data_IF_381306204209
#
_entry.id   IF_381306204209
#
_cell.length_a   1.000
_cell.length_b   1.000
_cell.length_c   1.000
_cell.angle_alpha   90.00
_cell.angle_beta   90.00
_cell.angle_gamma   90.00
#
_symmetry.space_group_name_H-M   'P 1'
#
loop_
_entity.id
_entity.type
_entity.pdbx_description
1 polymer ?
#
# COMPACT_ATOMS: atom_id res chain seq x y z
N UNK A 1 -2.69 8.33 12.25
CA UNK A 1 -1.89 8.83 11.11
C UNK A 1 -0.95 7.66 10.06
N UNK A 2 -1.68 7.01 9.03
CA UNK A 2 -0.25 6.71 8.31
C UNK A 2 1.13 7.50 8.15
N UNK A 3 2.04 7.00 8.67
CA UNK A 3 3.53 7.40 8.41
C UNK A 3 4.34 7.45 7.52
N UNK A 4 4.33 6.08 7.23
CA UNK A 4 5.42 5.10 6.18
C UNK A 4 5.21 4.21 5.57
N UNK A 5 4.83 3.72 4.32
CA UNK A 5 5.07 2.02 3.99
C UNK A 5 6.08 1.41 3.79
N UNK A 6 6.41 0.29 3.78
CA UNK A 6 7.71 -0.16 2.82
C UNK A 6 6.66 -1.60 2.16
N UNK A 7 7.68 -1.94 1.30
CA UNK A 7 6.63 -2.37 0.25
C UNK A 7 7.80 -3.94 -0.13
N UNK A 8 7.04 -4.56 -0.07
CA UNK A 8 8.09 -5.99 -1.08
C UNK A 8 6.99 -6.78 -2.19
N UNK A 9 7.67 -7.31 -3.38
CA UNK A 9 7.00 -7.62 -4.57
C UNK A 9 7.51 -8.71 -4.88
N UNK A 10 7.06 -9.97 -4.64
CA UNK A 10 8.12 -11.17 -5.44
C UNK A 10 8.04 -11.54 -6.30
N UNK A 11 8.71 -12.12 -7.20
CA UNK A 11 9.10 -12.58 -8.54
C UNK A 11 7.94 -13.26 -9.03
N UNK A 12 6.89 -13.47 -8.46
CA UNK A 12 5.26 -14.62 -8.95
C UNK A 12 4.62 -13.20 -8.91
N UNK A 13 4.84 -11.61 -8.14
CA UNK A 13 3.41 -10.49 -8.34
C UNK A 13 2.88 -11.00 -7.30
N UNK A 14 3.19 -11.18 -6.07
CA UNK A 14 2.48 -11.14 -4.80
C UNK A 14 3.36 -9.73 -4.14
N UNK A 15 2.50 -8.96 -3.86
CA UNK A 15 3.05 -7.76 -2.78
C UNK A 15 2.59 -7.58 -1.29
N UNK A 16 3.68 -7.42 -0.75
CA UNK A 16 3.24 -7.60 0.66
C UNK A 16 4.05 -6.13 1.15
N UNK A 17 2.83 -5.79 2.17
CA UNK A 17 3.08 -4.34 2.82
C UNK A 17 3.11 -3.98 3.97
N UNK A 18 4.18 -3.14 4.96
CA UNK A 18 3.87 -3.09 6.67
C UNK A 18 4.33 -1.77 6.04
N UNK A 19 2.68 -0.98 7.09
CA UNK A 19 2.34 0.33 7.56
C UNK A 19 2.56 0.37 8.92
N UNK A 20 3.13 1.59 9.22
CA UNK A 20 3.88 2.08 10.51
C UNK A 20 2.64 3.45 10.37
N UNK A 21 1.76 3.50 11.49
CA UNK A 21 1.09 4.37 11.88
C UNK A 21 2.06 5.21 13.16
N UNK A 22 1.39 6.27 13.11
CA UNK A 22 1.70 7.18 14.32
C UNK A 22 0.53 7.84 14.83
N UNK A 23 0.55 7.69 16.60
CA UNK A 23 -0.08 8.53 16.98
C UNK A 23 0.31 9.45 17.80
N UNK A 24 0.04 10.84 17.21
CA UNK A 24 0.65 12.03 17.58
C UNK A 24 -0.39 12.54 18.64
N UNK A 25 -1.79 12.02 18.58
CA UNK A 25 -2.79 12.49 19.79
C UNK A 25 -2.44 12.26 21.09
N UNK A 26 -3.02 13.41 22.11
CA UNK A 26 -2.24 12.71 23.74
C UNK A 26 -3.32 11.84 24.08
N UNK A 27 -4.36 11.17 23.35
CA UNK A 27 -5.39 10.08 23.63
C UNK A 27 -4.66 8.71 22.89
N UNK A 28 -5.13 7.64 23.83
CA UNK A 28 -4.72 6.46 22.97
C UNK A 28 -5.84 6.09 21.42
N UNK A 29 -5.01 5.83 20.49
CA UNK A 29 -5.89 5.80 19.15
C UNK A 29 -6.36 4.14 19.76
N UNK A 30 -7.45 3.51 19.26
CA UNK A 30 -8.16 2.36 19.61
C UNK A 30 -8.86 1.45 18.73
N UNK A 31 -8.54 0.63 18.12
CA UNK A 31 -8.83 -0.39 17.26
C UNK A 31 -8.72 0.07 15.73
N UNK A 32 -7.37 0.26 15.87
CA UNK A 32 -6.74 0.98 14.69
C UNK A 32 -7.18 -0.50 13.58
N UNK A 33 -7.92 -0.03 12.14
CA UNK A 33 -7.92 -1.40 11.18
C UNK A 33 -7.40 -0.26 10.35
N UNK A 34 -6.86 -1.15 9.33
CA UNK A 34 -6.83 -0.68 7.78
C UNK A 34 -6.10 -2.00 7.33
N UNK A 35 -6.39 -1.33 5.68
CA UNK A 35 -5.97 -2.55 4.18
C UNK A 35 -5.87 -1.32 3.01
N UNK A 36 -5.38 -2.32 1.99
CA UNK A 36 -4.44 -1.61 1.03
C UNK A 36 -5.11 -1.71 -0.05
N UNK A 37 -4.86 -1.50 -1.50
CA UNK A 37 -4.38 -2.09 -2.27
C UNK A 37 -3.54 -0.93 -3.34
N UNK A 38 -2.98 -1.39 -4.33
CA UNK A 38 -1.90 -1.29 -5.34
C UNK A 38 -2.03 -1.02 -6.71
N UNK A 39 -1.33 0.26 -7.25
CA UNK A 39 -1.67 -0.36 -8.94
C UNK A 39 0.51 -0.22 -9.24
N UNK A 40 0.81 -1.61 -9.54
CA UNK A 40 2.07 -1.72 -10.07
C UNK A 40 2.04 -1.16 -11.76
N UNK A 41 3.41 -0.99 -11.96
CA UNK A 41 3.20 -0.31 -13.32
C UNK A 41 4.59 -0.64 -14.02
N UNK A 42 4.65 -2.48 -15.17
CA UNK A 42 6.02 -2.48 -15.07
C UNK A 42 6.61 -1.60 -16.67
N UNK A 43 7.74 -1.16 -16.20
CA UNK A 43 8.56 0.09 -17.33
C UNK A 43 9.58 -1.07 -18.75
N UNK A 44 9.39 -0.92 -19.84
CA UNK A 44 10.33 -2.14 -20.26
C UNK A 44 11.61 -0.92 -20.93
N UNK A 45 12.65 -1.84 -21.32
CA UNK A 45 13.52 -0.79 -22.33
C UNK A 45 13.08 0.14 -23.22
N UNK A 46 11.83 -0.09 -23.75
CA UNK A 46 11.49 0.56 -24.92
C UNK A 46 10.69 1.76 -24.10
N UNK A 47 10.61 2.27 -22.71
CA UNK A 47 9.79 3.21 -22.71
C UNK A 47 8.29 2.67 -22.81
N UNK A 48 7.90 1.56 -23.17
CA UNK A 48 6.65 1.37 -23.04
C UNK A 48 5.81 0.88 -21.81
N UNK A 49 5.03 0.96 -21.02
CA UNK A 49 4.60 1.01 -20.01
C UNK A 49 3.04 0.36 -20.04
N UNK A 50 2.94 -0.80 -18.83
CA UNK A 50 1.70 -1.86 -18.59
C UNK A 50 1.28 -1.86 -17.29
N UNK A 51 0.05 -1.61 -16.57
CA UNK A 51 -0.63 -1.57 -15.60
C UNK A 51 -1.38 -2.39 -14.91
N UNK A 52 -1.38 -3.22 -13.80
CA UNK A 52 -2.17 -3.86 -13.68
C UNK A 52 -2.55 -3.38 -11.66
N UNK A 53 -3.50 -3.47 -11.56
CA UNK A 53 -4.40 -3.47 -10.27
C UNK A 53 -4.01 -5.17 -9.35
N UNK A 54 -4.16 -4.59 -8.27
CA UNK A 54 -3.41 -5.51 -7.21
C UNK A 54 -4.75 -5.62 -6.15
N UNK A 55 -5.32 -6.31 -5.45
CA UNK A 55 -6.28 -6.36 -4.39
C UNK A 55 -7.33 -5.60 -4.99
N UNK A 56 -8.77 -5.67 -4.00
CA UNK A 56 -9.56 -5.02 -5.09
C UNK A 56 -9.69 -3.49 -3.72
N UNK A 57 -10.69 -2.71 -3.67
CA UNK A 57 -10.89 -1.18 -3.19
C UNK A 57 -11.02 -1.57 -1.47
N UNK A 58 -10.14 -1.02 -0.90
CA UNK A 58 -10.03 -1.18 0.56
C UNK A 58 -11.69 -1.02 1.96
N UNK A 59 -12.28 -1.96 1.38
CA UNK A 59 -13.54 -1.69 2.34
C UNK A 59 -13.11 -2.55 4.05
N UNK A 60 -12.92 -1.28 4.94
CA UNK A 60 -12.61 -1.97 6.45
C UNK A 60 -14.11 -2.24 7.35
N UNK A 61 -14.69 -2.57 6.86
CA UNK A 61 -16.05 -2.76 7.10
C UNK A 61 -16.10 -4.33 7.25
N UNK A 62 -15.39 -4.95 6.71
CA UNK A 62 -14.94 -6.42 6.41
C UNK A 62 -13.99 -6.49 7.05
N UNK A 63 -13.17 -5.74 7.71
CA UNK A 63 -12.25 -6.28 8.80
C UNK A 63 -12.17 -6.39 10.19
N UNK A 64 -11.52 -7.66 10.28
CA UNK A 64 -12.02 -8.24 11.14
C UNK A 64 -10.79 -8.10 12.47
N UNK A 65 -9.35 -7.70 11.81
CA UNK A 65 -8.61 -7.35 12.62
C UNK A 65 -8.28 -6.24 13.80
N UNK A 66 -7.90 -6.31 14.48
CA UNK A 66 -7.80 -4.55 15.18
C UNK A 66 -6.56 -4.11 16.17
N UNK A 67 -6.02 -3.47 16.30
CA UNK A 67 -4.70 -2.90 17.41
C UNK A 67 -5.32 -1.67 17.69
N UNK A 68 -5.11 -1.37 19.04
CA UNK A 68 -4.73 -0.38 20.08
C UNK A 68 -3.25 0.40 19.64
N UNK A 69 -3.21 1.69 19.51
CA UNK A 69 -1.76 2.72 20.03
C UNK A 69 -2.18 3.94 20.98
N UNK A 70 -0.42 3.45 21.85
CA UNK A 70 -0.94 3.95 22.68
C UNK A 70 -0.72 6.01 22.38
N UNK A 71 -0.93 6.44 23.68
CA UNK A 71 -0.50 8.41 22.90
C UNK A 71 1.22 8.52 22.64
N UNK A 72 1.34 9.10 21.82
CA UNK A 72 2.28 9.58 20.97
C UNK A 72 3.09 8.69 20.90
N UNK A 73 2.61 7.12 20.40
CA UNK A 73 3.56 6.06 20.20
C UNK A 73 3.40 5.77 18.58
N UNK A 74 4.29 5.36 17.93
CA UNK A 74 4.13 4.53 16.78
C UNK A 74 4.08 3.01 16.49
N UNK A 75 3.55 2.33 15.49
CA UNK A 75 3.20 1.22 15.42
C UNK A 75 3.11 0.57 14.06
N UNK A 76 4.35 -0.59 14.07
CA UNK A 76 4.17 -1.06 12.31
C UNK A 76 3.39 -2.63 12.53
N UNK A 77 2.92 -2.34 11.41
CA UNK A 77 1.94 -3.58 11.19
C UNK A 77 2.63 -4.70 10.93
N UNK A 78 2.30 -5.69 11.04
CA UNK A 78 2.39 -6.88 10.44
C UNK A 78 2.73 -6.69 9.08
N UNK A 79 3.04 -7.62 8.37
CA UNK A 79 2.79 -7.74 6.50
C UNK A 79 1.95 -8.19 6.68
N UNK A 80 0.99 -7.52 5.71
CA UNK A 80 -0.32 -7.80 4.74
C UNK A 80 0.04 -8.20 3.39
N UNK A 81 -0.35 -9.51 2.74
CA UNK A 81 -0.45 -9.67 1.11
C UNK A 81 -1.37 -9.66 0.62
N UNK A 82 -1.18 -9.05 -0.60
CA UNK A 82 -2.34 -9.25 -1.71
C UNK A 82 -1.40 -10.04 -3.04
N UNK A 83 -2.21 -11.14 -3.00
CA UNK A 83 -2.06 -12.73 -3.74
C UNK A 83 -1.70 -11.89 -5.19
N UNK A 84 -0.86 -12.55 -6.29
CA UNK A 84 -0.49 -11.96 -7.47
C UNK A 84 -2.11 -12.71 -8.18
N UNK A 85 -2.37 -11.89 -9.30
CA UNK A 85 -3.38 -12.14 -10.13
C UNK A 85 -2.91 -13.14 -11.42
N UNK A 86 -3.84 -13.93 -12.05
CA UNK A 86 -3.41 -13.91 -13.39
C UNK A 86 -2.80 -12.91 -14.21
N UNK A 87 -1.68 -13.01 -15.08
CA UNK A 87 -1.14 -11.99 -15.81
C UNK A 87 0.06 -11.15 -15.38
N UNK A 88 0.13 -11.18 -13.69
CA UNK A 88 1.52 -10.12 -13.35
C UNK A 88 2.76 -10.60 -13.75
N UNK A 89 2.74 -12.02 -13.53
CA UNK A 89 4.13 -12.81 -13.77
C UNK A 89 4.48 -12.40 -15.28
N UNK A 90 3.69 -12.12 -16.06
CA UNK A 90 3.96 -12.21 -16.94
C UNK A 90 4.10 -10.53 -17.93
N UNK A 91 3.77 -10.03 -16.81
CA UNK A 91 3.74 -7.99 -16.82
C UNK A 91 5.24 -7.99 -16.31
N UNK A 92 5.53 -8.67 -15.46
CA UNK A 92 6.62 -8.40 -14.77
C UNK A 92 7.95 -9.06 -15.47
N UNK A 93 7.90 -10.00 -16.42
CA UNK A 93 8.66 -10.16 -17.08
C UNK A 93 9.38 -8.98 -18.43
N UNK A 94 10.58 -9.29 -18.13
CA UNK A 94 11.76 -8.08 -19.35
C UNK A 94 11.17 -7.15 -18.39
N UNK A 95 10.94 -6.20 -17.07
CA UNK A 95 10.37 -5.09 -16.78
C UNK A 95 11.85 -4.67 -16.42
N UNK A 96 12.35 -3.60 -16.80
CA UNK A 96 13.42 -2.84 -16.62
C UNK A 96 13.59 -2.08 -14.83
N UNK A 97 12.30 -1.45 -14.45
CA UNK A 97 11.82 -1.66 -13.56
C UNK A 97 10.33 -1.42 -13.28
N UNK A 98 9.62 -1.68 -11.93
CA UNK A 98 8.43 -1.73 -11.29
C UNK A 98 8.15 -0.04 -10.90
N UNK A 99 7.14 0.35 -11.22
CA UNK A 99 6.45 0.93 -10.63
C UNK A 99 5.25 1.04 -9.70
N UNK A 100 5.45 1.17 -8.17
CA UNK A 100 4.69 0.67 -7.04
C UNK A 100 3.63 2.02 -6.74
N UNK A 101 2.45 1.81 -7.08
CA UNK A 101 1.84 2.90 -6.20
C UNK A 101 0.12 2.18 -5.07
N UNK A 102 0.64 2.42 -3.28
CA UNK A 102 -0.39 1.80 -2.86
C UNK A 102 -1.13 2.83 -2.12
N UNK A 103 -2.49 2.22 -2.11
CA UNK A 103 -3.73 3.44 -1.23
C UNK A 103 -3.36 2.36 0.14
N UNK A 104 -3.54 3.40 1.06
CA UNK A 104 -3.64 2.85 2.28
C UNK A 104 -5.03 2.82 3.07
N UNK A 105 -5.82 2.85 3.43
CA UNK A 105 -7.37 3.20 3.76
C UNK A 105 -7.52 2.27 5.79
N UNK A 106 -7.33 3.58 6.61
CA UNK A 106 -7.03 2.81 7.99
C UNK A 106 -8.20 4.03 8.15
N UNK A 107 -9.01 3.50 9.63
CA UNK A 107 -9.21 3.93 10.40
C UNK A 107 -9.26 3.53 11.95
N UNK A 108 -9.64 4.60 13.07
CA UNK A 108 -9.96 4.42 14.53
C UNK A 108 -10.55 4.98 15.34
N UNK A 109 -10.39 4.60 16.58
CA UNK A 109 -11.44 5.23 17.26
C UNK A 109 -10.60 6.26 18.51
N UNK A 110 -10.90 7.34 18.57
CA UNK A 110 -10.44 7.76 19.57
C UNK A 110 -11.01 7.62 21.23
N UNK A 111 -10.69 8.04 22.27
CA UNK A 111 -10.98 7.22 23.65
C UNK A 111 -12.68 8.25 23.79
N UNK A 112 -13.14 8.72 23.19
CA UNK A 112 -14.65 9.38 22.84
C UNK A 112 -15.65 8.16 22.39
N UNK A 113 -15.00 7.69 21.59
CA UNK A 113 -15.33 6.87 20.44
C UNK A 113 -16.26 7.50 19.19
N UNK A 114 -15.30 8.23 19.25
CA UNK A 114 -14.95 9.15 17.36
C UNK A 114 -14.17 8.14 16.62
N UNK A 115 -15.15 8.10 15.22
CA UNK A 115 -13.89 7.29 14.43
C UNK A 115 -13.30 8.13 13.54
N UNK A 116 -12.52 7.90 13.46
CA UNK A 116 -11.35 8.86 12.74
C UNK A 116 -10.88 7.93 11.54
N UNK A 117 -11.23 8.87 10.27
CA UNK A 117 -10.39 7.75 8.75
C UNK A 117 -9.67 8.77 7.92
N UNK A 118 -8.73 7.80 7.61
CA UNK A 118 -7.20 8.10 6.85
C UNK A 118 -7.59 7.77 5.45
N UNK A 119 -7.31 8.12 4.30
CA UNK A 119 -6.55 7.29 3.31
C UNK A 119 -5.77 8.17 2.76
N UNK A 120 -4.49 7.65 2.33
CA UNK A 120 -3.01 8.19 1.91
C UNK A 120 -2.34 7.21 1.19
N UNK A 121 -1.73 7.81 0.27
CA UNK A 121 -0.54 6.99 -1.07
C UNK A 121 0.45 7.12 -1.03
N UNK A 122 1.38 6.30 -1.29
CA UNK A 122 2.14 5.99 -0.81
C UNK A 122 3.06 5.47 -3.01
N UNK A 123 4.23 5.65 -3.21
CA UNK A 123 4.67 5.56 -4.46
C UNK A 123 6.11 4.84 -4.73
N UNK A 124 6.79 4.53 -5.00
CA UNK A 124 8.36 3.92 -5.22
C UNK A 124 8.50 2.98 -6.42
N UNK A 125 9.68 2.62 -6.59
CA UNK A 125 10.15 1.79 -7.31
C UNK A 125 11.26 0.13 -6.86
N UNK A 126 10.52 -0.74 -7.74
CA UNK A 126 11.63 -1.96 -7.18
C UNK A 126 12.10 -2.52 -8.55
N UNK A 127 13.21 -2.55 -8.68
CA UNK A 127 14.34 -3.23 -9.56
C UNK A 127 13.94 -4.52 -9.67
N UNK A 128 13.70 -4.91 -10.93
CA UNK A 128 13.86 -6.69 -11.09
C UNK A 128 14.51 -7.87 -10.35
N UNK A 129 15.53 -7.25 -10.01
CA UNK A 129 16.97 -8.22 -9.39
C UNK A 129 16.43 -8.22 -8.10
N UNK A 130 15.41 -6.87 -7.66
CA UNK A 130 15.12 -7.09 -6.26
C UNK A 130 14.16 -7.54 -5.68
N UNK A 131 13.27 -7.80 -6.71
CA UNK A 131 12.03 -8.69 -6.46
C UNK A 131 11.90 -9.44 -5.28
N UNK A 132 12.34 -10.49 -4.96
CA UNK A 132 12.57 -11.01 -3.80
C UNK A 132 13.35 -10.94 -2.23
N UNK A 133 13.91 -9.27 -2.53
CA UNK A 133 14.77 -8.53 -1.60
C UNK A 133 13.90 -7.88 -0.45
N UNK A 134 14.67 -7.29 0.38
CA UNK A 134 14.24 -6.71 1.96
C UNK A 134 13.12 -5.80 1.30
N UNK A 135 12.24 -5.16 2.35
CA UNK A 135 11.42 -4.26 1.91
C UNK A 135 12.08 -3.16 1.21
N UNK A 136 11.20 -2.56 0.37
CA UNK A 136 11.32 -0.97 0.31
C UNK A 136 10.60 0.20 0.65
N UNK A 137 11.15 0.51 1.20
CA UNK A 137 10.30 2.23 1.40
C UNK A 137 10.04 2.94 0.41
N UNK A 138 8.91 3.22 0.81
CA UNK A 138 8.13 4.25 -0.47
C UNK A 138 7.61 5.61 -0.18
N UNK A 139 7.35 6.64 -0.79
CA UNK A 139 7.23 8.04 -0.41
C UNK A 139 5.97 8.41 -0.73
N UNK A 140 5.51 9.13 -0.15
CA UNK A 140 4.44 9.88 0.22
C UNK A 140 3.73 10.11 -1.44
N UNK A 141 2.60 9.77 -1.57
CA UNK A 141 1.80 10.40 -3.00
C UNK A 141 0.97 11.44 -2.66
N UNK A 142 0.19 12.14 -3.64
CA UNK A 142 -0.95 12.86 -3.54
C UNK A 142 -1.96 11.70 -3.09
N UNK A 143 -3.29 12.36 -1.90
CA UNK A 143 -3.79 11.32 -1.73
C UNK A 143 -4.62 10.42 -2.54
N UNK A 144 -4.97 11.09 -4.05
CA UNK A 144 -6.07 10.53 -5.24
C UNK A 144 -4.70 9.80 -6.24
N UNK A 145 -3.35 9.37 -6.20
CA UNK A 145 -2.72 8.97 -6.93
C UNK A 145 -3.00 7.79 -7.36
N UNK A 146 -3.68 7.36 -6.61
CA UNK A 146 -4.06 5.99 -7.43
C UNK A 146 -5.32 5.79 -8.10
N UNK A 147 -6.42 6.60 -7.87
CA UNK A 147 -7.59 6.79 -8.40
C UNK A 147 -7.28 7.69 -9.78
N UNK A 148 -6.42 8.63 -10.20
CA UNK A 148 -5.68 9.28 -10.92
C UNK A 148 -5.58 8.01 -12.27
N UNK A 149 -4.72 6.86 -12.01
CA UNK A 149 -4.14 5.71 -12.71
C UNK A 149 -4.83 4.94 -12.98
N UNK A 150 -6.29 4.67 -12.51
CA UNK A 150 -7.35 4.06 -13.29
C UNK A 150 -8.45 4.65 -13.84
N UNK A 151 -8.07 6.41 -13.99
CA UNK A 151 -9.00 6.90 -14.61
C UNK A 151 -8.39 7.74 -16.21
N UNK A 152 -7.05 7.14 -15.91
CA UNK A 152 -5.96 7.34 -17.14
C UNK A 152 -6.69 6.29 -18.21
N UNK A 153 -7.09 6.50 -19.24
CA UNK A 153 -7.33 5.44 -20.44
C UNK A 153 -5.69 5.44 -21.43
N UNK A 154 -5.30 4.25 -21.60
CA UNK A 154 -4.16 4.19 -22.45
C UNK A 154 -4.31 4.63 -23.19
N UNK A 155 -3.67 6.13 -23.39
CA UNK A 155 -3.59 7.25 -24.83
C UNK A 155 -2.78 6.68 -25.76
#
# INVERSE_FOLDING_TARGET
MVQSVEAKLSELGDLTAKVTFQNSGASPARRLRWLYNAHIVAVYGDNTQRGMMLGDEPDLERSHWRQDIPSADSWTSYPLGLRSQDGVAALLEKATFVAITIKVVADFQDVFGETHREIACFEGRVNPSERDASYTALHSAHDNALDDKTESPAA
#
